data_IF_344220711191
#
_entry.id   IF_344220711191
#
_cell.length_a   1.000
_cell.length_b   1.000
_cell.length_c   1.000
_cell.angle_alpha   90.00
_cell.angle_beta   90.00
_cell.angle_gamma   90.00
#
_symmetry.space_group_name_H-M   'P 1'
#
loop_
_entity.id
_entity.type
_entity.pdbx_description
1 polymer ?
#
# COMPACT_ATOMS: atom_id res chain seq x y z
N UNK A 1 7.90 -1.05 20.21
CA UNK A 1 7.68 -1.75 18.72
C UNK A 1 8.34 -0.21 17.80
N UNK A 2 8.12 0.27 17.42
CA UNK A 2 8.44 1.55 16.75
C UNK A 2 9.50 1.83 16.40
N UNK A 3 10.72 1.74 17.74
CA UNK A 3 12.29 1.58 18.14
C UNK A 3 12.56 0.78 17.69
N UNK A 4 12.38 -0.61 17.71
CA UNK A 4 12.31 -1.82 17.27
C UNK A 4 12.35 -1.70 15.65
N UNK A 5 11.56 -1.02 14.95
CA UNK A 5 11.03 -1.54 13.38
C UNK A 5 12.04 -0.35 12.89
N UNK A 6 12.31 0.91 13.45
CA UNK A 6 13.09 1.83 13.31
C UNK A 6 14.59 1.24 13.38
N UNK A 7 15.14 0.65 14.39
CA UNK A 7 16.35 -0.26 14.37
C UNK A 7 16.46 -1.66 13.47
N UNK A 8 15.47 -2.21 12.94
CA UNK A 8 15.41 -3.13 11.67
C UNK A 8 15.77 -2.96 10.65
N UNK A 9 15.15 -1.27 10.12
CA UNK A 9 15.84 -0.59 9.14
C UNK A 9 16.79 -0.03 8.81
N UNK A 10 17.87 0.55 10.09
CA UNK A 10 18.99 1.09 10.00
C UNK A 10 19.93 -0.32 9.92
N UNK A 11 19.46 -1.57 10.70
CA UNK A 11 20.35 -2.86 10.26
C UNK A 11 20.23 -3.33 8.85
N UNK A 12 18.98 -3.28 8.15
CA UNK A 12 18.97 -3.03 6.71
C UNK A 12 19.67 -2.41 5.64
N UNK A 13 19.51 -1.50 6.48
CA UNK A 13 20.64 -0.16 5.71
C UNK A 13 21.75 -0.27 5.63
N UNK A 14 22.66 -1.03 7.22
CA UNK A 14 23.92 -0.95 6.80
C UNK A 14 23.97 -2.29 6.25
N UNK A 15 23.51 -3.08 6.08
CA UNK A 15 23.75 -4.80 5.44
C UNK A 15 23.46 -4.54 3.77
N UNK A 16 23.12 -3.67 3.44
CA UNK A 16 22.55 -3.20 1.74
C UNK A 16 21.70 -4.61 1.06
N UNK A 17 20.61 -4.92 2.63
CA UNK A 17 19.79 -6.27 1.86
C UNK A 17 18.37 -5.74 2.07
N UNK A 18 17.80 -5.51 0.30
CA UNK A 18 16.45 -5.38 0.10
C UNK A 18 15.75 -5.91 0.65
N UNK A 19 15.80 -7.50 1.08
CA UNK A 19 15.11 -8.72 1.83
C UNK A 19 14.67 -8.38 2.99
N UNK A 20 15.87 -7.91 3.91
CA UNK A 20 15.07 -7.50 5.27
C UNK A 20 14.97 -6.53 5.42
N UNK A 21 15.16 -5.51 4.80
CA UNK A 21 14.12 -4.11 4.33
C UNK A 21 13.25 -4.22 4.10
N UNK A 22 12.60 -4.62 3.29
CA UNK A 22 11.48 -5.17 2.43
C UNK A 22 10.70 -5.90 3.89
N UNK A 23 11.06 -7.07 4.51
CA UNK A 23 10.30 -7.63 5.68
C UNK A 23 10.12 -6.52 6.82
N UNK A 24 11.12 -5.48 7.23
CA UNK A 24 10.68 -4.43 8.50
C UNK A 24 9.52 -4.11 8.13
N UNK A 25 9.33 -3.54 7.09
CA UNK A 25 8.30 -2.66 6.59
C UNK A 25 7.11 -3.53 6.58
N UNK A 26 6.76 -4.76 6.18
CA UNK A 26 5.24 -5.77 6.13
C UNK A 26 5.13 -5.82 7.58
N UNK A 27 6.52 -6.11 8.23
CA UNK A 27 6.10 -6.15 9.94
C UNK A 27 5.69 -5.22 10.51
N UNK A 28 6.11 -4.07 9.95
CA UNK A 28 5.19 -2.51 10.29
C UNK A 28 3.97 -2.50 9.96
N UNK A 29 3.66 -3.05 8.95
CA UNK A 29 2.37 -2.52 8.29
C UNK A 29 1.66 -3.56 9.13
N UNK A 30 1.93 -5.05 9.10
CA UNK A 30 0.97 -5.93 10.07
C UNK A 30 0.62 -5.88 11.38
N UNK A 31 1.57 -4.92 11.95
CA UNK A 31 1.52 -4.53 13.55
C UNK A 31 0.45 -3.18 13.60
N UNK A 32 0.68 -2.28 12.39
CA UNK A 32 -0.09 -1.45 12.49
C UNK A 32 -1.67 -2.04 12.72
N UNK A 33 -1.80 -3.20 11.74
CA UNK A 33 -3.08 -3.61 11.60
C UNK A 33 -3.68 -4.49 13.15
N UNK A 34 -2.66 -4.91 13.76
CA UNK A 34 -2.68 -5.81 14.91
C UNK A 34 -2.90 -4.71 16.33
N UNK A 35 -2.52 -3.35 16.17
CA UNK A 35 -2.83 -2.46 16.74
C UNK A 35 -4.13 -1.77 16.69
N UNK A 36 -4.98 -2.15 15.45
CA UNK A 36 -6.53 -1.47 14.70
C UNK A 36 -7.34 -1.79 16.11
N UNK A 37 -6.96 -3.13 17.03
CA UNK A 37 -7.97 -3.02 17.75
C UNK A 37 -7.72 -2.59 19.22
N UNK A 38 -6.85 -1.59 19.53
CA UNK A 38 -6.44 -0.56 20.11
C UNK A 38 -6.52 1.02 19.74
N UNK A 39 -6.50 0.96 18.47
CA UNK A 39 -6.81 2.50 17.78
C UNK A 39 -7.87 2.53 16.53
N UNK A 40 -8.96 3.37 16.71
CA UNK A 40 -9.88 3.89 15.55
C UNK A 40 -9.35 3.51 14.11
N UNK A 41 -10.46 3.88 13.22
CA UNK A 41 -10.58 3.55 11.90
C UNK A 41 -8.94 4.86 11.50
N UNK A 42 -8.55 5.99 11.98
CA UNK A 42 -7.94 7.23 12.22
C UNK A 42 -6.70 6.45 12.33
N UNK A 43 -6.84 6.08 13.51
CA UNK A 43 -5.08 4.85 13.86
C UNK A 43 -4.58 4.48 12.64
N UNK A 44 -5.44 3.42 12.73
CA UNK A 44 -5.10 2.04 11.59
C UNK A 44 -4.70 2.99 9.95
N UNK A 45 -5.44 3.79 9.36
CA UNK A 45 -5.32 4.69 8.63
C UNK A 45 -3.80 5.38 8.51
N UNK A 46 -3.82 6.24 9.74
CA UNK A 46 -1.96 6.63 9.87
C UNK A 46 -1.02 5.21 9.38
N UNK A 47 -1.47 4.39 10.46
CA UNK A 47 -0.34 3.78 10.55
C UNK A 47 -0.32 2.70 8.66
N UNK A 48 -0.82 2.73 8.28
CA UNK A 48 -1.43 2.41 6.36
C UNK A 48 0.02 3.53 5.91
N UNK A 49 -0.44 4.68 5.84
CA UNK A 49 0.35 5.49 5.45
C UNK A 49 1.79 5.73 5.78
N UNK A 50 1.94 5.56 7.21
CA UNK A 50 3.49 5.98 7.80
C UNK A 50 3.89 4.15 6.88
N UNK A 51 3.69 3.36 7.23
CA UNK A 51 4.34 2.00 6.48
C UNK A 51 4.86 2.51 5.31
N UNK A 52 3.45 2.80 4.43
CA UNK A 52 3.83 2.92 2.83
C UNK A 52 4.96 3.44 2.71
N UNK A 53 4.64 5.40 3.59
CA UNK A 53 5.65 6.32 3.39
C UNK A 53 7.18 5.78 3.18
N UNK A 54 7.05 5.06 4.55
CA UNK A 54 8.73 4.45 5.28
C UNK A 54 9.39 3.42 4.33
N UNK A 55 8.32 2.57 3.68
CA UNK A 55 8.69 1.75 2.12
C UNK A 55 9.57 2.61 1.38
N UNK A 56 8.50 3.63 0.56
CA UNK A 56 8.96 4.28 -0.21
C UNK A 56 9.95 5.35 -0.04
N UNK A 57 10.43 5.68 1.12
CA UNK A 57 11.48 6.28 1.34
C UNK A 57 12.69 5.67 1.63
N UNK A 58 12.65 4.25 2.30
CA UNK A 58 13.36 3.35 1.54
C UNK A 58 13.77 3.09 0.27
N UNK A 59 13.22 3.17 -0.28
CA UNK A 59 13.17 2.58 -1.83
C UNK A 59 13.93 3.47 -2.71
N UNK A 60 13.86 5.18 -2.21
CA UNK A 60 14.42 6.17 -3.02
C UNK A 60 15.77 6.41 -1.42
N UNK A 61 16.34 6.01 -0.69
CA UNK A 61 17.12 6.12 -0.17
C UNK A 61 18.38 4.82 -1.12
N UNK A 62 17.55 3.74 -1.13
CA UNK A 62 18.34 2.55 -1.51
C UNK A 62 18.43 2.42 -3.40
N UNK A 63 17.81 3.52 -4.28
CA UNK A 63 17.06 3.99 -5.44
C UNK A 63 16.75 2.50 -6.26
N UNK A 64 16.66 1.31 -5.20
CA UNK A 64 15.13 -0.18 -5.62
C UNK A 64 14.09 0.22 -6.19
N UNK A 65 14.25 -0.16 -7.56
CA UNK A 65 12.83 -0.43 -8.03
C UNK A 65 12.09 -1.28 -7.60
N UNK A 66 12.68 -2.65 -7.11
CA UNK A 66 11.96 -3.57 -6.38
C UNK A 66 11.21 -3.25 -5.48
N UNK A 67 11.81 -2.50 -4.15
CA UNK A 67 11.36 -2.17 -2.98
C UNK A 67 10.17 -0.94 -3.38
N UNK A 68 10.24 0.29 -4.38
CA UNK A 68 9.30 0.91 -4.99
C UNK A 68 8.38 0.01 -5.56
N UNK A 69 8.19 -1.04 -6.19
CA UNK A 69 6.84 -1.90 -6.38
C UNK A 69 6.47 -2.95 -5.70
N UNK A 70 7.09 -2.85 -4.12
CA UNK A 70 6.90 -3.81 -3.75
C UNK A 70 6.15 -2.62 -2.61
N UNK A 71 6.33 -2.04 -2.44
CA UNK A 71 5.77 -0.86 -1.58
C UNK A 71 4.19 -0.73 -2.07
N UNK A 72 4.25 0.06 -3.67
CA UNK A 72 2.75 -0.23 -4.42
C UNK A 72 2.49 -1.16 -3.95
N UNK A 73 2.06 -2.10 -4.25
CA UNK A 73 1.84 -3.57 -4.09
C UNK A 73 1.29 -3.76 -2.48
N UNK A 74 2.20 -3.36 -1.66
CA UNK A 74 1.69 -3.53 -0.54
C UNK A 74 0.40 -2.38 0.09
N UNK A 75 0.98 -1.31 -0.04
CA UNK A 75 0.09 -0.23 0.26
C UNK A 75 -1.26 -0.81 -0.20
N UNK A 76 -1.93 -0.72 -1.53
CA UNK A 76 -3.25 -1.77 -2.54
C UNK A 76 -3.46 -2.45 -1.60
N UNK A 77 -2.95 -3.42 -1.24
CA UNK A 77 -3.33 -4.67 -0.90
C UNK A 77 -3.35 -4.69 0.59
N UNK A 78 -3.13 -4.02 1.83
CA UNK A 78 -3.24 -3.57 2.78
C UNK A 78 -5.19 -2.56 3.01
N UNK A 79 -4.85 -1.79 1.71
CA UNK A 79 -6.35 -1.24 2.21
C UNK A 79 -7.53 -1.88 1.81
N UNK A 80 -7.30 -2.55 0.94
CA UNK A 80 -7.89 -3.59 0.60
C UNK A 80 -8.13 -4.62 1.45
N UNK A 81 -7.32 -5.26 2.35
CA UNK A 81 -7.62 -5.86 3.16
C UNK A 81 -8.43 -5.38 4.13
N UNK A 82 -8.43 -4.02 4.50
CA UNK A 82 -8.95 -2.89 5.76
C UNK A 82 -10.64 -3.08 4.85
N UNK A 83 -10.62 -2.88 3.19
CA UNK A 83 -11.69 -1.62 3.02
C UNK A 83 -12.84 -3.16 3.02
N UNK A 84 -12.27 -4.66 2.84
CA UNK A 84 -13.36 -5.86 2.33
C UNK A 84 -13.52 -6.53 3.49
N UNK A 85 -12.65 -6.28 4.78
CA UNK A 85 -13.00 -7.07 6.28
C UNK A 85 -14.52 -6.50 6.53
N UNK A 86 -14.67 -7.67 7.19
CA UNK A 86 -16.44 -7.83 8.30
C UNK A 86 -15.52 -8.24 9.05
N UNK A 87 -14.47 -7.44 9.89
CA UNK A 87 -13.67 -7.93 11.16
C UNK A 87 -12.91 -9.23 11.07
N UNK A 88 -12.20 -9.67 10.16
CA UNK A 88 -11.74 -11.02 9.41
C UNK A 88 -10.56 -11.23 10.95
N UNK A 89 -10.65 -12.34 11.39
CA UNK A 89 -9.60 -12.13 12.21
C UNK A 89 -8.65 -13.59 11.28
N UNK A 90 -7.46 -12.96 10.96
CA UNK A 90 -6.34 -13.61 10.47
C UNK A 90 -5.64 -13.98 11.84
N UNK A 91 -4.69 -15.22 11.92
CA UNK A 91 -4.06 -15.77 13.39
C UNK A 91 -4.27 -14.77 14.18
N UNK A 92 -5.51 -14.68 14.82
CA UNK A 92 -5.73 -13.68 15.99
C UNK A 92 -5.41 -12.39 15.90
N UNK A 93 -4.91 -12.01 14.48
CA UNK A 93 -5.08 -10.33 14.25
C UNK A 93 -6.84 -9.92 13.84
N UNK A 94 -6.71 -9.44 14.54
CA UNK A 94 -8.24 -8.71 13.97
C UNK A 94 -8.04 -7.58 12.59
N UNK A 95 -8.96 -7.61 11.34
CA UNK A 95 -8.62 -6.90 10.71
C UNK A 95 -9.78 -5.50 10.33
N UNK A 96 -9.55 -4.51 11.52
CA UNK A 96 -10.57 -3.45 11.43
C UNK A 96 -11.52 -2.99 10.03
N UNK A 97 -12.73 -3.48 10.08
CA UNK A 97 -13.32 -2.55 9.00
C UNK A 97 -13.05 -0.87 8.93
N UNK A 98 -13.13 -0.39 7.35
CA UNK A 98 -13.70 0.80 7.46
C UNK A 98 -14.93 1.33 7.00
N UNK A 99 -15.41 2.32 8.01
CA UNK A 99 -16.83 2.22 7.83
C UNK A 99 -17.16 3.66 7.46
N UNK A 100 -16.36 4.52 7.84
CA UNK A 100 -16.22 6.21 7.73
C UNK A 100 -15.48 6.23 5.90
N UNK A 101 -16.29 6.01 4.61
CA UNK A 101 -16.29 6.36 3.05
C UNK A 101 -15.12 7.55 3.09
N UNK A 102 -15.56 8.72 3.89
CA UNK A 102 -14.48 9.87 3.89
C UNK A 102 -13.18 9.24 4.22
N UNK A 103 -13.06 8.65 5.33
CA UNK A 103 -11.73 8.41 5.73
C UNK A 103 -10.72 7.86 4.76
N UNK A 104 -11.90 6.04 4.32
CA UNK A 104 -11.21 5.33 3.47
C UNK A 104 -10.77 6.36 1.66
N UNK A 105 -11.58 7.10 1.61
CA UNK A 105 -11.26 8.06 0.12
C UNK A 105 -9.90 8.67 0.42
N UNK A 106 -10.18 9.25 1.67
CA UNK A 106 -9.10 10.66 1.85
C UNK A 106 -7.63 9.31 1.93
N UNK A 107 -7.69 8.28 2.26
CA UNK A 107 -6.57 7.16 2.31
C UNK A 107 -6.12 6.67 1.04
N UNK A 108 -7.02 6.50 0.42
CA UNK A 108 -7.26 5.72 -1.12
C UNK A 108 -6.17 6.64 -1.52
N UNK A 109 -6.78 8.29 -1.54
CA UNK A 109 -6.35 9.36 -2.35
C UNK A 109 -4.48 9.70 -2.14
N UNK A 110 -4.33 9.54 -0.99
CA UNK A 110 -3.42 10.20 -0.13
C UNK A 110 -2.06 8.92 -0.76
N UNK A 111 -2.33 7.53 -1.07
CA UNK A 111 -1.80 6.48 -1.09
C UNK A 111 -1.76 6.15 -2.73
N UNK A 112 -2.41 6.55 -3.53
CA UNK A 112 -2.36 6.47 -4.90
C UNK A 112 -1.33 7.61 -5.15
N UNK A 113 -1.67 8.97 -4.66
CA UNK A 113 -0.54 10.27 -5.45
C UNK A 113 0.76 9.89 -4.80
N UNK A 114 0.69 9.16 -3.57
CA UNK A 114 2.45 9.25 -3.12
C UNK A 114 3.21 7.47 -4.12
N UNK A 115 1.96 6.75 -4.57
CA UNK A 115 2.38 5.78 -5.35
C UNK A 115 2.51 6.08 -6.77
N UNK A 116 1.96 7.27 -7.19
CA UNK A 116 2.09 7.95 -8.71
C UNK A 116 3.64 8.69 -8.39
N UNK A 117 4.03 9.20 -7.37
CA UNK A 117 5.23 10.11 -7.47
C UNK A 117 6.28 9.47 -7.63
N UNK A 118 6.50 7.97 -6.85
CA UNK A 118 7.27 7.26 -6.69
C UNK A 118 7.17 6.30 -7.50
N UNK A 119 6.02 5.87 -8.37
CA UNK A 119 6.23 5.32 -9.68
C UNK A 119 6.73 5.87 -11.37
N UNK A 120 6.80 7.68 -10.85
CA UNK A 120 7.65 8.21 -11.87
C UNK A 120 8.82 8.22 -11.56
N UNK A 121 9.45 8.17 -10.09
CA UNK A 121 10.54 8.17 -9.86
C UNK A 121 11.30 7.17 -10.55
N UNK A 122 10.70 5.56 -10.23
CA UNK A 122 11.19 4.70 -10.94
C UNK A 122 10.61 4.07 -12.16
N UNK A 123 10.52 4.67 -13.16
CA UNK A 123 9.71 4.80 -14.60
C UNK A 123 10.44 4.00 -15.02
N UNK A 124 11.71 3.74 -14.89
CA UNK A 124 13.18 3.14 -15.90
C UNK A 124 13.86 2.25 -15.33
N UNK A 125 13.88 2.01 -13.69
CA UNK A 125 14.13 1.26 -13.05
C UNK A 125 14.06 -0.21 -13.01
N UNK A 126 14.33 -1.34 -13.67
CA UNK A 126 14.09 -2.59 -13.71
C UNK A 126 12.99 -2.93 -11.93
N UNK A 127 11.83 -3.73 -12.08
CA UNK A 127 11.45 -4.22 -11.26
C UNK A 127 10.74 -5.55 -11.10
N UNK A 128 10.39 -6.35 -10.32
CA UNK A 128 9.82 -7.74 -10.51
C UNK A 128 8.29 -7.54 -10.69
N UNK A 129 7.92 -6.75 -10.79
CA UNK A 129 6.40 -6.46 -11.46
C UNK A 129 6.45 -6.55 -13.20
N UNK A 130 7.17 -5.50 -13.54
CA UNK A 130 7.97 -5.47 -15.11
C UNK A 130 7.83 -6.89 -15.54
N UNK A 131 8.94 -7.46 -14.56
CA UNK A 131 9.72 -8.99 -15.13
C UNK A 131 8.42 -9.95 -14.96
N UNK A 132 7.36 -9.86 -13.90
CA UNK A 132 6.21 -10.80 -14.11
C UNK A 132 5.13 -11.03 -15.10
N UNK A 133 5.10 -9.24 -15.58
CA UNK A 133 4.45 -8.99 -16.67
C UNK A 133 4.62 -9.64 -18.17
N UNK A 134 5.87 -9.17 -18.03
CA UNK A 134 6.94 -9.94 -19.11
C UNK A 134 7.18 -11.39 -19.68
N UNK A 135 6.56 -12.02 -18.03
CA UNK A 135 6.73 -13.28 -18.05
C UNK A 135 5.26 -14.04 -18.59
N UNK A 136 4.27 -12.70 -18.20
CA UNK A 136 2.28 -13.61 -18.93
C UNK A 136 2.76 -12.83 -20.13
N UNK A 137 3.70 -12.75 -20.84
CA UNK A 137 3.18 -11.72 -22.74
C UNK A 137 2.86 -10.30 -22.31
N UNK A 138 2.66 -9.78 -21.60
CA UNK A 138 2.07 -8.57 -21.62
C UNK A 138 3.12 -7.52 -21.65
N UNK A 139 5.00 -8.08 -22.16
CA UNK A 139 5.41 -6.95 -22.19
C UNK A 139 6.07 -6.55 -21.26
N UNK A 140 6.46 -5.14 -21.22
CA UNK A 140 7.49 -4.55 -20.31
C UNK A 140 6.56 -3.25 -19.65
N UNK A 141 5.39 -3.32 -18.74
CA UNK A 141 4.88 -1.80 -18.26
C UNK A 141 5.81 -1.36 -17.70
N UNK A 142 5.60 -0.02 -17.54
CA UNK A 142 6.31 1.16 -16.85
C UNK A 142 5.84 0.88 -15.48
N UNK A 143 6.93 1.21 -14.04
CA UNK A 143 5.75 1.13 -12.99
C UNK A 143 4.48 1.97 -12.21
N UNK A 144 4.80 3.18 -13.06
CA UNK A 144 3.54 3.64 -13.56
C UNK A 144 2.14 3.15 -13.97
N UNK A 145 2.40 2.71 -14.82
CA UNK A 145 1.00 1.93 -15.50
C UNK A 145 0.48 0.94 -14.20
N UNK A 146 1.52 -0.04 -13.67
CA UNK A 146 1.31 -0.57 -13.04
C UNK A 146 0.61 0.18 -11.51
N UNK A 147 1.02 0.83 -11.14
CA UNK A 147 0.37 1.62 -10.03
C UNK A 147 -0.72 2.44 -10.80
N UNK A 148 -1.01 2.93 -11.72
CA UNK A 148 -2.49 3.39 -11.87
C UNK A 148 -3.34 1.94 -12.61
N UNK A 149 -2.72 1.24 -12.93
CA UNK A 149 -3.98 0.29 -13.03
C UNK A 149 -4.25 -0.86 -11.38
N UNK A 150 -3.21 -0.49 -10.53
CA UNK A 150 -3.59 -0.98 -9.37
C UNK A 150 -4.76 -0.23 -8.58
N UNK A 151 -4.21 1.09 -8.69
CA UNK A 151 -5.43 2.37 -8.42
C UNK A 151 -6.85 2.56 -9.22
N UNK A 152 -6.44 1.81 -10.46
CA UNK A 152 -7.92 1.58 -10.84
C UNK A 152 -8.54 0.06 -10.60
N UNK A 153 -8.34 -0.95 -10.28
CA UNK A 153 -8.82 -1.97 -9.89
C UNK A 153 -9.48 -1.61 -7.89
N UNK A 154 -8.37 -0.83 -7.68
CA UNK A 154 -8.94 -0.58 -6.03
C UNK A 154 -10.31 0.41 -5.99
N UNK A 155 -10.50 1.32 -7.22
CA UNK A 155 -11.72 1.78 -7.29
C UNK A 155 -12.45 1.40 -7.74
N UNK A 156 -12.41 0.19 -8.47
CA UNK A 156 -13.80 -0.60 -9.14
C UNK A 156 -14.30 -1.30 -8.29
N UNK A 157 -13.15 -1.30 -7.17
CA UNK A 157 -13.65 -2.82 -5.88
C UNK A 157 -14.39 -2.34 -4.91
N UNK A 158 -13.76 -0.87 -4.65
CA UNK A 158 -14.36 0.05 -3.63
C UNK A 158 -15.99 0.56 -4.33
N UNK A 159 -16.25 0.55 -5.43
CA UNK A 159 -17.19 0.99 -6.26
C UNK A 159 -18.09 -0.37 -5.89
N UNK A 160 -17.77 -1.36 -5.96
CA UNK A 160 -18.88 -2.74 -5.84
C UNK A 160 -18.89 -2.74 -4.34
N UNK A 161 -17.93 -2.44 -3.81
CA UNK A 161 -18.24 -2.87 -2.00
C UNK A 161 -19.21 -1.64 -1.02
N UNK A 162 -19.51 -0.22 -1.65
CA UNK A 162 -20.17 0.18 -1.20
C UNK A 162 -21.49 0.92 -1.85
N UNK A 163 -22.70 0.29 -1.05
CA UNK A 163 -23.90 0.53 -2.00
C UNK A 163 -24.44 1.27 -1.33
N UNK A 164 -24.41 2.24 -0.47
CA UNK A 164 -24.52 3.15 -0.46
C UNK A 164 -24.36 5.00 -1.00
N UNK A 165 -25.22 5.86 -1.74
CA UNK A 165 -24.89 7.00 -2.01
C UNK A 165 -23.64 7.56 -1.86
N UNK A 166 -23.10 8.09 -0.86
CA UNK A 166 -22.10 8.85 -0.63
C UNK A 166 -21.10 8.00 -0.96
N UNK A 167 -20.50 6.32 -0.65
CA UNK A 167 -19.84 6.17 -1.14
C UNK A 167 -19.44 5.59 -2.06
N UNK A 168 -20.66 5.17 -3.15
CA UNK A 168 -20.55 5.21 -4.69
C UNK A 168 -20.34 6.45 -5.30
N UNK A 169 -20.54 7.50 -4.83
CA UNK A 169 -19.72 9.07 -5.09
C UNK A 169 -18.50 9.29 -5.18
N UNK A 170 -18.13 8.88 -3.80
CA UNK A 170 -16.44 9.35 -3.60
C UNK A 170 -15.81 8.18 -4.27
N UNK A 171 -15.92 6.71 -4.48
CA UNK A 171 -15.57 6.10 -5.24
C UNK A 171 -15.36 5.76 -6.42
N UNK A 172 -16.58 6.85 -7.42
CA UNK A 172 -16.34 7.60 -9.00
C UNK A 172 -15.56 8.36 -8.75
N UNK A 173 -15.25 9.11 -7.83
CA UNK A 173 -14.07 10.41 -8.08
C UNK A 173 -12.82 9.39 -7.58
N UNK A 174 -12.70 8.61 -6.92
CA UNK A 174 -11.36 7.96 -7.10
C UNK A 174 -10.79 7.31 -8.68
N UNK A 175 -12.09 6.86 -9.46
CA UNK A 175 -12.22 6.03 -10.18
C UNK A 175 -11.92 7.33 -11.81
N UNK A 176 -12.40 8.86 -11.54
CA UNK A 176 -12.27 9.56 -12.18
C UNK A 176 -10.51 10.46 -12.08
N UNK A 177 -10.27 10.09 -10.80
CA UNK A 177 -8.50 10.47 -10.67
C UNK A 177 -7.51 9.28 -10.60
N UNK A 178 -7.42 8.37 -10.80
CA UNK A 178 -6.56 7.37 -11.27
C UNK A 178 -6.47 7.38 -12.85
#
# INVERSE_FOLDING_TARGET
LLILIGFNILIAQRHDDDAIAAQATLVLLALGSATGALYDEIGVAGMILLGTWSMHGLALLRKSGNLASLGIAVSYLWIGLHAFSNDWTIATIEIVSFDDDLLLFMLMFAVTATNAVIATQFHKADNWFSAAAKALGLGKPGLWAISVGLGMIGALLSIAANRDETGYALAQLLLLMS
#
